data_IF_504208713090
#
_entry.id   IF_504208713090
#
_cell.length_a   1.000
_cell.length_b   1.000
_cell.length_c   1.000
_cell.angle_alpha   90.00
_cell.angle_beta   90.00
_cell.angle_gamma   90.00
#
_symmetry.space_group_name_H-M   'P 1'
#
loop_
_entity.id
_entity.type
_entity.pdbx_description
1 polymer ?
#
# COMPACT_ATOMS: atom_id res chain seq x y z
N UNK A 1 17.02 -19.70 2.48
CA UNK A 1 16.32 -18.98 2.63
C UNK A 1 15.28 -18.53 1.19
N UNK A 2 13.96 -19.17 0.63
CA UNK A 2 14.41 -18.83 -1.00
C UNK A 2 13.40 -17.38 -1.07
N UNK A 3 13.39 -17.14 -2.40
CA UNK A 3 12.61 -15.66 -2.49
C UNK A 3 11.48 -16.24 -3.19
N UNK A 4 10.36 -15.61 -2.46
CA UNK A 4 8.94 -15.62 -3.39
C UNK A 4 8.50 -14.76 -4.09
N UNK A 5 8.62 -14.81 -5.55
CA UNK A 5 8.16 -13.21 -6.70
C UNK A 5 6.33 -13.76 -6.30
N UNK A 6 5.98 -12.85 -6.68
CA UNK A 6 4.29 -13.03 -6.72
C UNK A 6 3.86 -11.54 -7.34
N UNK A 7 2.82 -11.76 -7.76
CA UNK A 7 1.79 -10.47 -8.57
C UNK A 7 0.36 -10.59 -8.26
N UNK A 8 0.19 -9.52 -8.24
CA UNK A 8 -1.73 -9.12 -8.14
C UNK A 8 -1.94 -9.11 -9.51
N UNK A 9 -3.19 -9.53 -10.05
CA UNK A 9 -3.55 -9.24 -10.58
C UNK A 9 -5.25 -9.44 -10.78
N UNK A 10 -6.42 -8.69 -11.51
CA UNK A 10 -8.27 -8.61 -11.31
C UNK A 10 -8.18 -7.04 -11.64
N UNK A 11 -9.42 -7.26 -11.83
CA UNK A 11 -9.91 -6.15 -12.29
C UNK A 11 -9.68 -4.21 -11.60
N UNK A 12 -10.17 -3.02 -12.35
CA UNK A 12 -10.03 -2.13 -11.23
C UNK A 12 -10.82 -2.20 -10.57
N UNK A 13 -10.37 -1.54 -9.26
CA UNK A 13 -11.74 -1.55 -7.85
C UNK A 13 -11.21 -3.00 -7.10
N UNK A 14 -10.60 -3.88 -7.70
CA UNK A 14 -10.87 -5.08 -6.94
C UNK A 14 -9.39 -4.89 -5.59
N UNK A 15 -8.95 -3.83 -5.21
CA UNK A 15 -7.50 -3.61 -3.96
C UNK A 15 -6.44 -4.15 -4.36
N UNK A 16 -5.90 -4.34 -5.23
CA UNK A 16 -4.93 -4.51 -5.53
C UNK A 16 -3.76 -3.82 -4.93
N UNK A 17 -3.77 -2.71 -5.42
CA UNK A 17 -2.87 -1.65 -4.65
C UNK A 17 -2.87 -1.67 -3.10
N UNK A 18 -4.07 -1.45 -2.97
CA UNK A 18 -4.39 -2.14 -1.38
C UNK A 18 -3.61 -2.69 -0.42
N UNK A 19 -3.95 -4.53 -1.22
CA UNK A 19 -2.96 -5.44 -0.42
C UNK A 19 -1.79 -5.33 -0.72
N UNK A 20 -1.07 -5.27 -1.70
CA UNK A 20 0.41 -4.40 -2.03
C UNK A 20 0.60 -3.75 -0.77
N UNK A 21 -0.21 -2.43 -0.80
CA UNK A 21 0.15 -1.47 0.35
C UNK A 21 0.48 -2.08 2.17
N UNK A 22 -0.61 -2.95 2.10
CA UNK A 22 -0.80 -3.47 3.37
C UNK A 22 0.28 -4.29 3.56
N UNK A 23 0.47 -5.09 2.83
CA UNK A 23 1.90 -6.07 3.01
C UNK A 23 2.91 -5.20 3.35
N UNK A 24 3.25 -4.36 2.71
CA UNK A 24 4.66 -3.26 2.93
C UNK A 24 4.16 -2.87 4.61
N UNK A 25 3.01 -2.36 4.51
CA UNK A 25 3.04 -2.02 5.98
C UNK A 25 3.56 -3.19 7.10
N UNK A 26 2.47 -4.18 7.09
CA UNK A 26 2.19 -5.06 7.91
C UNK A 26 3.88 -5.79 8.27
N UNK A 27 4.83 -5.85 7.21
CA UNK A 27 5.92 -5.98 7.04
C UNK A 27 7.09 -5.27 7.46
N UNK A 28 7.23 -3.75 7.94
CA UNK A 28 7.69 -3.06 8.26
C UNK A 28 8.76 -2.51 7.05
N UNK A 29 7.89 -2.63 6.02
CA UNK A 29 9.06 -2.24 4.78
C UNK A 29 9.03 -1.05 3.94
N UNK A 30 8.15 -0.42 4.66
CA UNK A 30 8.18 0.98 4.64
C UNK A 30 8.92 2.22 5.27
N UNK A 31 9.42 2.95 4.55
CA UNK A 31 10.48 4.02 4.79
C UNK A 31 9.59 4.92 6.05
N UNK A 32 10.66 5.37 7.40
CA UNK A 32 9.87 6.32 8.32
C UNK A 32 9.21 7.66 7.45
N UNK A 33 9.81 8.04 6.80
CA UNK A 33 9.62 9.41 6.03
C UNK A 33 8.23 9.17 4.86
N UNK A 34 8.03 7.94 4.57
CA UNK A 34 6.70 7.61 3.86
C UNK A 34 5.92 7.64 4.72
N UNK A 35 6.27 6.90 6.00
CA UNK A 35 4.67 6.38 6.90
C UNK A 35 4.34 7.62 7.64
N UNK A 36 5.44 8.71 8.11
CA UNK A 36 4.92 10.01 8.37
C UNK A 36 4.02 11.01 7.18
N UNK A 37 4.77 10.83 5.44
CA UNK A 37 4.12 11.21 4.71
C UNK A 37 2.04 10.42 4.18
N UNK A 38 2.27 9.59 5.06
CA UNK A 38 0.76 8.49 4.60
C UNK A 38 0.24 9.12 6.24
N UNK A 39 0.66 9.08 7.08
CA UNK A 39 0.24 9.51 8.59
C UNK A 39 -0.32 10.99 8.21
N UNK A 40 0.08 11.88 7.65
CA UNK A 40 -0.41 13.39 7.19
C UNK A 40 -0.87 13.62 6.27
N UNK A 41 -1.01 12.46 5.46
CA UNK A 41 -1.69 12.59 3.85
C UNK A 41 -3.40 12.75 4.73
N UNK A 42 -4.30 13.52 3.81
CA UNK A 42 -5.42 13.78 3.85
C UNK A 42 -6.34 12.46 3.25
N UNK A 43 -6.04 11.79 2.25
CA UNK A 43 -6.27 10.63 1.68
C UNK A 43 -6.80 9.53 2.71
N UNK A 44 -8.11 9.17 2.84
CA UNK A 44 -8.56 8.20 3.55
C UNK A 44 -9.03 7.66 2.75
N UNK A 45 -9.62 6.31 3.21
CA UNK A 45 -10.64 5.08 2.39
C UNK A 45 -11.88 5.31 3.46
N UNK A 46 -13.16 4.55 3.07
CA UNK A 46 -14.36 5.42 3.01
C UNK A 46 -14.59 5.33 4.72
N UNK A 47 -13.86 4.34 4.95
CA UNK A 47 -14.10 4.28 6.48
C UNK A 47 -13.07 4.77 7.32
N UNK A 48 -12.48 5.91 6.51
CA UNK A 48 -12.17 6.81 7.55
C UNK A 48 -9.85 6.05 7.87
N UNK A 49 -10.37 5.14 7.42
CA UNK A 49 -8.81 4.29 7.55
C UNK A 49 -7.37 4.98 6.57
N UNK A 50 -6.51 4.49 6.71
CA UNK A 50 -5.45 4.96 5.77
C UNK A 50 -5.37 4.26 4.68
N UNK A 51 -5.36 5.31 3.36
CA UNK A 51 -5.56 4.98 2.34
C UNK A 51 -4.12 3.98 1.61
N UNK A 52 -3.70 2.90 2.04
CA UNK A 52 -2.90 2.28 1.67
C UNK A 52 -2.45 2.13 0.14
N UNK A 53 -3.31 2.41 -0.93
CA UNK A 53 -2.83 2.02 -2.10
C UNK A 53 -2.04 3.07 -2.98
N UNK A 54 -1.92 4.26 -2.03
CA UNK A 54 -1.27 5.36 -2.70
C UNK A 54 0.71 5.00 -2.37
N UNK A 55 0.90 3.90 -1.65
CA UNK A 55 2.45 3.64 -1.76
C UNK A 55 2.77 2.52 -3.47
N UNK A 56 1.90 2.23 -4.14
CA UNK A 56 1.91 1.29 -5.20
C UNK A 56 0.86 2.65 -6.31
N UNK A 57 0.25 3.40 -6.04
CA UNK A 57 0.04 4.17 -7.30
C UNK A 57 0.78 4.87 -8.03
N UNK A 58 1.99 5.52 -7.13
CA UNK A 58 2.75 6.50 -7.75
C UNK A 58 4.10 6.03 -8.03
N UNK A 59 3.95 4.65 -8.40
CA UNK A 59 4.94 3.68 -9.75
C UNK A 59 4.70 4.08 -11.12
N UNK A 60 5.21 5.22 -11.48
CA UNK A 60 5.49 5.93 -13.07
C UNK A 60 6.63 4.89 -13.16
#
# INVERSE_FOLDING_TARGET
MDILKFITAGSVDDGKSTLIGRLLYDSEAILADQLEALHSSNRKNDDGSIDLAILTDGLK
#
